data_IF_357037592042
#
_entry.id   IF_357037592042
#
_cell.length_a   1.000
_cell.length_b   1.000
_cell.length_c   1.000
_cell.angle_alpha   90.00
_cell.angle_beta   90.00
_cell.angle_gamma   90.00
#
_symmetry.space_group_name_H-M   'P 1'
#
loop_
_entity.id
_entity.type
_entity.pdbx_description
1 polymer ?
#
# COMPACT_ATOMS: atom_id res chain seq x y z
N UNK A 1 34.38 -19.05 -10.36
CA UNK A 1 33.61 -18.48 -8.95
C UNK A 1 32.09 -18.35 -9.20
N UNK A 2 31.47 -17.98 -10.00
CA UNK A 2 30.32 -18.16 -9.90
C UNK A 2 28.72 -19.10 -9.95
N UNK A 3 29.75 -20.55 -10.87
CA UNK A 3 29.08 -21.48 -10.59
C UNK A 3 28.72 -21.77 -8.74
N UNK A 4 29.99 -22.03 -7.90
CA UNK A 4 30.18 -22.50 -6.64
C UNK A 4 29.03 -22.04 -5.99
N UNK A 5 28.72 -20.42 -6.22
CA UNK A 5 28.00 -19.53 -5.17
C UNK A 5 26.57 -19.82 -5.40
N UNK A 6 26.06 -20.72 -6.94
CA UNK A 6 24.89 -20.79 -7.24
C UNK A 6 24.52 -22.14 -6.67
N UNK A 7 25.66 -23.56 -6.33
CA UNK A 7 25.57 -24.55 -5.30
C UNK A 7 25.53 -23.97 -4.09
N UNK A 8 26.38 -23.48 -3.62
CA UNK A 8 26.24 -22.21 -1.75
C UNK A 8 24.75 -22.31 -1.76
N UNK A 9 23.83 -21.44 -2.76
CA UNK A 9 22.55 -20.33 -2.65
C UNK A 9 21.76 -22.01 -2.60
N UNK A 10 21.80 -22.50 -3.62
CA UNK A 10 20.53 -23.49 -2.86
C UNK A 10 20.82 -24.80 -2.09
N UNK A 11 21.74 -25.00 -1.64
CA UNK A 11 22.16 -25.56 -0.27
C UNK A 11 21.57 -24.92 1.03
N UNK A 12 22.07 -23.75 1.08
CA UNK A 12 21.75 -22.82 2.06
C UNK A 12 20.42 -22.10 2.27
N UNK A 13 19.38 -22.45 1.68
CA UNK A 13 17.74 -22.83 2.34
C UNK A 13 17.37 -21.19 1.65
N UNK A 14 18.62 -20.49 1.07
CA UNK A 14 17.74 -18.93 0.54
C UNK A 14 17.64 -19.24 -1.13
N UNK A 15 17.16 -19.38 -1.65
CA UNK A 15 16.34 -19.97 -3.16
C UNK A 15 16.15 -17.98 -3.02
N UNK A 16 16.91 -17.78 -4.04
CA UNK A 16 16.10 -16.16 -4.48
C UNK A 16 14.70 -16.41 -5.24
N UNK A 17 13.83 -15.72 -4.75
CA UNK A 17 12.68 -15.75 -5.30
C UNK A 17 12.90 -15.78 -6.41
N UNK A 18 11.76 -16.70 -7.45
CA UNK A 18 12.21 -16.77 -8.67
C UNK A 18 10.78 -15.58 -8.97
N UNK A 19 11.45 -14.26 -9.94
CA UNK A 19 11.11 -13.07 -9.91
C UNK A 19 10.06 -13.61 -11.59
N UNK A 20 9.11 -14.72 -11.53
CA UNK A 20 8.27 -15.00 -12.28
C UNK A 20 7.43 -13.60 -12.76
N UNK A 21 7.06 -13.17 -14.02
CA UNK A 21 5.87 -12.53 -14.25
C UNK A 21 4.58 -12.54 -13.63
N UNK A 22 4.37 -13.39 -12.87
CA UNK A 22 3.56 -13.91 -11.49
C UNK A 22 3.82 -12.63 -10.16
N UNK A 23 5.11 -12.86 -10.00
CA UNK A 23 5.69 -11.47 -9.07
C UNK A 23 5.70 -10.18 -9.37
N UNK A 24 5.97 -9.67 -10.41
CA UNK A 24 6.04 -8.13 -10.83
C UNK A 24 5.09 -7.89 -11.96
N UNK A 25 3.80 -8.20 -11.61
CA UNK A 25 2.24 -7.75 -12.53
C UNK A 25 2.19 -5.96 -13.01
N UNK A 26 1.50 -5.99 -14.22
CA UNK A 26 1.57 -4.70 -14.36
C UNK A 26 0.06 -4.04 -13.95
N UNK A 27 0.24 -2.58 -13.47
CA UNK A 27 -1.11 -2.30 -12.78
C UNK A 27 -2.64 -2.59 -13.71
N UNK A 28 -2.12 -2.57 -15.05
CA UNK A 28 -2.95 -2.84 -16.15
C UNK A 28 -3.43 -3.78 -16.18
N UNK A 29 -2.38 -5.57 -16.00
CA UNK A 29 -3.42 -6.27 -15.99
C UNK A 29 -4.39 -6.61 -14.62
N UNK A 30 -4.05 -5.97 -13.54
CA UNK A 30 -4.77 -6.30 -11.92
C UNK A 30 -6.09 -5.64 -12.40
N UNK A 31 -6.16 -4.45 -12.94
CA UNK A 31 -7.14 -3.56 -13.00
C UNK A 31 -8.33 -3.94 -14.80
N UNK A 32 -7.36 -5.08 -15.21
CA UNK A 32 -8.61 -5.61 -16.12
C UNK A 32 -10.41 -5.52 -16.49
N UNK A 33 -10.26 -6.02 -14.38
CA UNK A 33 -11.75 -6.46 -14.59
C UNK A 33 -12.48 -5.29 -14.12
N UNK A 34 -11.92 -4.60 -13.58
CA UNK A 34 -12.18 -3.66 -12.14
C UNK A 34 -11.31 -2.20 -12.35
N UNK A 35 -11.49 -1.40 -13.24
CA UNK A 35 -10.73 0.02 -13.90
C UNK A 35 -10.65 1.11 -12.70
N UNK A 36 -11.68 0.81 -11.80
CA UNK A 36 -11.94 1.49 -10.79
C UNK A 36 -12.78 1.39 -9.36
N UNK A 37 -12.50 1.61 -8.48
CA UNK A 37 -13.63 1.34 -7.11
C UNK A 37 -14.53 2.28 -7.30
N UNK A 38 -15.97 2.30 -6.94
CA UNK A 38 -16.72 3.30 -6.28
C UNK A 38 -16.34 3.74 -4.99
N UNK A 39 -16.22 4.92 -4.35
CA UNK A 39 -16.27 5.20 -2.90
C UNK A 39 -17.24 4.97 -2.46
N UNK A 40 -17.25 4.19 -1.20
CA UNK A 40 -18.32 3.94 0.00
C UNK A 40 -18.02 4.62 1.71
N UNK A 41 -19.29 4.89 1.74
CA UNK A 41 -18.78 5.21 3.30
C UNK A 41 -18.02 4.08 4.50
N UNK A 42 -18.13 3.14 4.42
CA UNK A 42 -16.88 2.10 4.92
C UNK A 42 -15.51 2.17 4.61
N UNK A 43 -15.16 3.05 3.33
CA UNK A 43 -13.81 3.07 2.49
C UNK A 43 -13.30 4.53 3.42
N UNK A 44 -14.24 4.98 4.38
CA UNK A 44 -13.85 6.42 4.79
C UNK A 44 -13.88 6.33 6.30
N UNK A 45 -13.68 4.95 7.00
CA UNK A 45 -13.29 4.85 8.10
C UNK A 45 -12.11 3.88 8.46
N UNK A 46 -11.55 4.74 9.59
CA UNK A 46 -9.97 3.87 9.85
C UNK A 46 -9.85 2.51 10.14
N UNK A 47 -8.75 1.96 9.45
CA UNK A 47 -8.65 0.68 9.51
C UNK A 47 -7.70 0.49 10.78
N UNK A 48 -7.48 1.41 11.81
CA UNK A 48 -7.01 0.93 13.62
C UNK A 48 -5.96 -0.05 13.49
N UNK A 49 -5.10 -0.07 12.20
CA UNK A 49 -4.11 -1.58 12.04
C UNK A 49 -3.27 -1.45 13.27
N UNK A 50 -3.27 -2.40 14.03
CA UNK A 50 -2.64 -2.76 15.10
C UNK A 50 -1.03 -2.85 15.03
N UNK A 51 -0.55 -2.94 13.40
CA UNK A 51 0.60 -2.87 13.31
C UNK A 51 1.52 -1.28 13.89
N UNK A 52 2.66 -1.11 13.75
CA UNK A 52 3.10 0.35 12.96
C UNK A 52 2.88 0.77 12.05
N UNK A 53 1.99 2.22 11.77
CA UNK A 53 1.23 2.67 10.86
C UNK A 53 0.87 3.74 11.17
N UNK A 54 0.63 4.90 10.07
CA UNK A 54 0.24 6.24 9.90
C UNK A 54 -0.92 6.31 9.25
N UNK A 55 -2.12 6.70 9.32
CA UNK A 55 -3.20 6.93 9.14
C UNK A 55 -3.78 8.29 8.98
N UNK A 56 -4.07 9.22 7.78
CA UNK A 56 -4.55 10.44 7.85
C UNK A 56 -6.00 10.60 7.31
N UNK A 57 -6.58 11.34 8.03
CA UNK A 57 -7.39 12.26 6.82
C UNK A 57 -7.72 13.43 6.97
N UNK A 58 -8.05 13.79 6.04
CA UNK A 58 -8.15 15.54 5.37
C UNK A 58 -9.31 15.91 4.97
N UNK A 59 -9.77 17.14 5.83
CA UNK A 59 -11.14 17.56 5.42
C UNK A 59 -10.89 18.84 5.49
N UNK A 60 -11.73 19.38 4.05
CA UNK A 60 -11.59 20.60 3.50
C UNK A 60 -12.99 21.38 4.09
N UNK A 61 -12.88 22.00 4.86
CA UNK A 61 -14.06 23.19 5.32
C UNK A 61 -14.18 24.30 4.05
N UNK A 62 -15.51 24.57 3.93
CA UNK A 62 -15.79 25.91 2.76
C UNK A 62 -16.77 26.44 3.78
N UNK A 63 -16.75 27.93 4.33
CA UNK A 63 -17.41 28.63 5.12
C UNK A 63 -18.58 29.66 3.43
N UNK A 64 -19.72 29.79 3.95
CA UNK A 64 -20.78 30.23 3.34
C UNK A 64 -20.09 32.28 3.12
N UNK A 65 -18.91 32.32 3.60
CA UNK A 65 -18.35 33.80 2.91
C UNK A 65 -17.25 33.58 2.17
N UNK A 66 -17.15 32.05 1.71
CA UNK A 66 -15.95 31.73 0.70
C UNK A 66 -14.80 31.61 1.49
N UNK A 67 -14.54 31.64 2.72
CA UNK A 67 -13.44 31.15 3.59
C UNK A 67 -13.26 29.45 3.49
N UNK A 68 -11.52 29.33 3.30
CA UNK A 68 -11.63 27.56 2.97
C UNK A 68 -10.53 27.51 4.04
N UNK A 69 -10.74 26.04 4.69
CA UNK A 69 -10.15 25.48 5.90
C UNK A 69 -9.25 24.35 5.77
N UNK A 70 -8.35 23.88 5.50
CA UNK A 70 -8.22 21.97 5.56
C UNK A 70 -7.46 21.69 7.13
N UNK A 71 -8.32 20.83 7.57
CA UNK A 71 -7.99 20.27 9.34
C UNK A 71 -7.43 18.73 8.88
N UNK A 72 -6.64 18.29 9.18
CA UNK A 72 -5.86 16.84 8.76
C UNK A 72 -6.10 16.04 10.26
N UNK A 73 -6.61 15.06 10.48
CA UNK A 73 -6.16 14.51 11.68
C UNK A 73 -5.33 13.13 10.93
N UNK A 74 -4.27 13.11 12.23
CA UNK A 74 -3.31 12.19 11.96
C UNK A 74 -2.96 10.84 12.31
N UNK A 75 -3.55 9.74 12.93
CA UNK A 75 -3.62 8.81 13.85
C UNK A 75 -2.08 7.67 13.63
N UNK A 76 -1.22 8.23 14.33
CA UNK A 76 0.05 7.06 14.93
C UNK A 76 0.09 6.20 15.10
N UNK A 77 -0.01 5.24 14.96
CA UNK A 77 0.45 3.66 16.06
C UNK A 77 1.76 3.53 15.73
N UNK A 78 2.16 2.94 17.15
CA UNK A 78 3.51 2.28 16.66
C UNK A 78 3.70 1.01 17.66
N UNK A 79 4.10 -0.06 17.35
CA UNK A 79 3.77 -1.19 18.15
C UNK A 79 4.80 -1.80 17.65
#
# INVERSE_FOLDING_TARGET
MNWLKSTLATVAGTQEPIYDPAAIQSVAEQTKTAPYSELKKDDMKWKAMQSTCVETQTFYITSDQGDQAMVQVIYSNVA
#
